data_IF_212276215657
#
_entry.id   IF_212276215657
#
_cell.length_a   1.000
_cell.length_b   1.000
_cell.length_c   1.000
_cell.angle_alpha   90.00
_cell.angle_beta   90.00
_cell.angle_gamma   90.00
#
_symmetry.space_group_name_H-M   'P 1'
#
loop_
_entity.id
_entity.type
_entity.pdbx_description
1 polymer ?
#
# COMPACT_ATOMS: atom_id res chain seq x y z
N UNK A 1 11.27 6.76 28.76
CA UNK A 1 10.12 7.22 27.88
C UNK A 1 10.19 6.35 26.26
N UNK A 2 9.37 5.27 26.37
CA UNK A 2 9.30 4.11 25.31
C UNK A 2 8.23 4.69 24.18
N UNK A 3 9.33 4.92 22.94
CA UNK A 3 8.08 4.78 21.98
C UNK A 3 6.87 3.96 21.61
N UNK A 4 6.02 4.51 22.12
CA UNK A 4 4.50 3.60 22.10
C UNK A 4 4.07 3.25 20.28
N UNK A 5 4.64 2.24 20.28
CA UNK A 5 3.90 1.91 18.79
C UNK A 5 3.59 0.26 18.99
N UNK A 6 3.26 -0.60 20.44
CA UNK A 6 2.42 -1.84 20.38
C UNK A 6 1.32 -1.98 20.40
N UNK A 7 0.71 -2.26 20.08
CA UNK A 7 -1.09 -2.65 20.61
C UNK A 7 -0.92 -3.17 21.90
N UNK A 8 -1.80 -2.42 22.94
CA UNK A 8 -1.62 -3.07 23.99
C UNK A 8 -3.46 -3.63 24.29
N UNK A 9 -2.59 -4.41 25.18
CA UNK A 9 -4.04 -5.05 25.98
C UNK A 9 -4.66 -5.05 27.23
N UNK A 10 -5.91 -3.38 27.00
CA UNK A 10 -6.19 -2.89 27.54
C UNK A 10 -7.11 -3.96 29.04
N UNK A 11 -6.69 -4.26 29.99
CA UNK A 11 -6.92 -4.52 30.48
C UNK A 11 -8.13 -4.22 31.29
N UNK A 12 -9.47 -4.48 31.52
CA UNK A 12 -10.50 -3.43 32.29
C UNK A 12 -10.67 -4.55 33.59
N UNK A 13 -10.85 -4.20 34.51
CA UNK A 13 -11.48 -4.86 35.86
C UNK A 13 -12.93 -4.82 35.63
N UNK A 14 -13.40 -5.95 35.01
CA UNK A 14 -14.26 -6.69 35.46
C UNK A 14 -14.57 -8.25 34.02
N UNK A 15 -14.00 -9.00 34.43
CA UNK A 15 -14.21 -10.73 34.45
C UNK A 15 -15.11 -10.65 32.92
N UNK A 16 -15.17 -9.59 31.69
CA UNK A 16 -15.71 -10.38 30.46
C UNK A 16 -14.55 -10.25 29.54
N UNK A 17 -14.26 -11.17 28.64
CA UNK A 17 -13.38 -11.19 28.02
C UNK A 17 -14.06 -11.00 26.35
N UNK A 18 -13.59 -9.79 25.67
CA UNK A 18 -13.92 -9.44 24.56
C UNK A 18 -12.01 -9.18 24.03
N UNK A 19 -11.81 -10.01 23.09
CA UNK A 19 -10.96 -10.02 22.41
C UNK A 19 -10.92 -9.20 20.91
N UNK A 20 -11.24 -7.64 21.26
CA UNK A 20 -11.38 -6.68 20.47
C UNK A 20 -9.62 -6.01 20.34
N UNK A 21 -9.42 -5.75 19.59
CA UNK A 21 -7.95 -5.20 19.33
C UNK A 21 -8.32 -4.04 18.97
N UNK A 22 -8.17 -3.31 19.45
CA UNK A 22 -8.55 -1.48 19.18
C UNK A 22 -7.08 -1.04 18.85
N UNK A 23 -6.88 -0.89 17.12
CA UNK A 23 -5.52 -0.35 16.92
C UNK A 23 -6.06 0.93 17.45
N UNK A 24 -5.30 2.28 17.61
CA UNK A 24 -5.43 3.45 17.96
C UNK A 24 -5.37 3.60 16.44
N UNK A 25 -6.52 4.33 15.61
CA UNK A 25 -6.86 4.65 14.55
C UNK A 25 -5.91 5.66 13.69
N UNK A 26 -5.69 5.30 12.58
CA UNK A 26 -4.33 6.35 11.97
C UNK A 26 -5.42 8.08 12.24
N UNK A 27 -4.46 8.47 13.34
CA UNK A 27 -5.44 10.28 13.51
C UNK A 27 -4.90 11.04 12.10
N UNK A 28 -6.09 11.02 11.50
CA UNK A 28 -6.65 11.94 10.16
C UNK A 28 -5.10 13.49 10.37
N UNK A 29 -3.80 13.39 10.47
CA UNK A 29 -2.95 14.00 10.27
C UNK A 29 -1.89 14.50 9.46
N UNK A 30 -2.21 13.58 8.54
CA UNK A 30 -1.46 13.74 7.51
C UNK A 30 -1.99 14.19 6.71
N UNK A 31 -1.98 15.58 6.13
CA UNK A 31 -2.54 16.32 4.44
C UNK A 31 -2.25 15.55 3.28
N UNK A 32 -2.99 14.87 2.82
CA UNK A 32 -2.40 13.96 1.70
C UNK A 32 -1.08 15.57 0.69
N UNK A 33 -0.23 15.25 0.73
CA UNK A 33 0.30 16.28 -0.62
C UNK A 33 0.83 15.06 -1.26
N UNK A 34 0.54 15.91 -2.86
CA UNK A 34 1.27 15.47 -4.01
C UNK A 34 2.21 16.59 -4.12
N UNK A 35 3.33 15.89 -4.95
CA UNK A 35 4.32 16.68 -6.01
C UNK A 35 3.83 17.11 -7.06
N UNK A 36 4.16 17.99 -7.68
CA UNK A 36 4.07 17.85 -9.45
C UNK A 36 5.17 17.47 -9.98
N UNK A 37 5.83 16.91 -10.99
CA UNK A 37 6.68 16.56 -11.88
C UNK A 37 8.22 17.75 -11.87
N UNK A 38 7.52 18.47 -11.57
CA UNK A 38 8.95 19.87 -11.17
C UNK A 38 9.17 19.57 -9.60
N UNK A 39 8.53 18.89 -8.52
CA UNK A 39 8.63 18.56 -7.09
C UNK A 39 8.08 19.81 -6.14
N UNK A 40 7.07 20.49 -7.00
CA UNK A 40 6.37 21.45 -6.12
C UNK A 40 5.35 21.01 -5.09
N UNK A 41 5.19 21.34 -4.11
CA UNK A 41 3.49 20.90 -3.32
C UNK A 41 2.52 21.45 -4.26
N UNK A 42 1.84 20.70 -4.41
CA UNK A 42 0.36 20.64 -4.45
C UNK A 42 -0.81 20.13 -3.55
N UNK A 43 -1.71 20.72 -3.62
CA UNK A 43 -3.41 20.18 -2.63
C UNK A 43 -3.13 19.01 -3.08
N UNK A 44 -3.12 17.79 -2.25
CA UNK A 44 -3.87 16.72 -2.77
C UNK A 44 -5.07 16.57 -2.29
N UNK A 45 -5.77 15.94 -3.42
CA UNK A 45 -7.36 15.31 -3.24
C UNK A 45 -7.54 14.07 -2.26
N UNK A 46 -7.66 13.74 -1.62
CA UNK A 46 -7.51 11.94 -0.52
C UNK A 46 -8.74 11.28 -1.25
N UNK A 47 -8.69 11.48 -3.00
CA UNK A 47 -9.39 10.52 -3.75
C UNK A 47 -9.56 8.82 -3.86
N UNK A 48 -7.71 8.37 -2.78
CA UNK A 48 -7.63 7.42 -2.74
C UNK A 48 -8.23 7.00 -1.11
N UNK A 49 -8.76 5.73 -1.18
CA UNK A 49 -8.70 5.14 -0.29
C UNK A 49 -8.06 4.32 -0.23
N UNK A 50 -7.33 4.94 0.84
CA UNK A 50 -5.95 4.40 1.65
C UNK A 50 -5.99 4.11 3.10
N UNK A 51 -7.16 4.03 3.31
CA UNK A 51 -7.76 3.77 4.66
C UNK A 51 -8.11 1.95 4.51
N UNK A 52 -7.41 1.32 4.96
CA UNK A 52 -7.14 0.06 5.36
C UNK A 52 -5.52 -0.92 4.74
N UNK A 53 -4.46 -0.08 4.94
CA UNK A 53 -2.97 -0.55 4.89
C UNK A 53 -2.78 -1.19 6.29
N UNK A 54 -2.54 -2.51 6.81
CA UNK A 54 -1.73 -2.59 7.82
C UNK A 54 -0.45 -1.91 8.37
N UNK A 55 -0.72 -1.23 9.55
CA UNK A 55 0.55 -0.61 9.89
C UNK A 55 1.87 -1.12 9.95
N UNK A 56 2.04 -2.37 9.79
CA UNK A 56 3.46 -3.17 9.90
C UNK A 56 3.10 -4.27 8.76
N UNK A 57 3.59 -4.25 7.68
CA UNK A 57 3.92 -5.44 6.36
C UNK A 57 4.97 -6.11 7.07
N UNK A 58 5.25 -6.97 7.35
CA UNK A 58 6.48 -8.08 7.62
C UNK A 58 6.95 -7.49 6.69
N UNK A 59 8.24 -6.94 6.51
CA UNK A 59 9.46 -6.89 5.43
C UNK A 59 9.80 -8.44 5.13
N UNK A 60 9.06 -8.13 3.85
CA UNK A 60 8.91 -8.98 2.55
C UNK A 60 10.56 -9.10 2.54
N UNK A 61 11.81 -10.22 2.77
CA UNK A 61 13.50 -9.92 2.79
C UNK A 61 13.78 -9.50 1.08
N UNK A 62 12.46 -9.70 0.14
CA UNK A 62 12.72 -9.59 -1.36
C UNK A 62 12.29 -8.53 -2.62
N UNK A 63 11.42 -7.68 -1.74
CA UNK A 63 10.35 -6.69 -2.52
C UNK A 63 11.04 -5.27 -2.65
N UNK A 64 11.50 -4.99 -3.60
CA UNK A 64 12.40 -3.89 -3.56
C UNK A 64 11.92 -2.68 -4.49
N UNK A 65 12.04 -1.21 -4.07
CA UNK A 65 11.15 -0.02 -5.12
C UNK A 65 10.89 -0.73 -6.67
N UNK A 66 9.74 0.05 -6.91
CA UNK A 66 9.21 -0.87 -8.43
C UNK A 66 8.58 -2.09 -8.29
N UNK A 67 9.06 -3.06 -7.59
CA UNK A 67 7.98 -4.35 -8.21
C UNK A 67 6.99 -4.32 -7.69
N UNK A 68 6.06 -5.40 -7.91
CA UNK A 68 5.10 -5.62 -7.80
C UNK A 68 4.53 -6.29 -6.25
N UNK A 69 4.17 -5.96 -5.53
CA UNK A 69 3.86 -5.67 -3.97
C UNK A 69 2.07 -6.74 -3.89
N UNK A 70 2.18 -7.76 -4.12
CA UNK A 70 0.88 -8.50 -4.99
C UNK A 70 0.48 -8.52 -3.41
N UNK A 71 -0.25 -8.66 -3.15
CA UNK A 71 -1.50 -8.54 -1.57
C UNK A 71 -2.48 -9.71 -1.88
N UNK A 72 -2.98 -10.30 -3.42
CA UNK A 72 -4.04 -11.25 -3.14
C UNK A 72 -3.95 -11.63 -4.60
N UNK A 73 -3.43 -13.06 -5.17
CA UNK A 73 -3.75 -13.47 -5.84
C UNK A 73 -4.66 -14.63 -6.31
N UNK A 74 -5.19 -14.35 -7.68
CA UNK A 74 -6.50 -15.31 -8.03
C UNK A 74 -5.69 -16.13 -9.11
N UNK A 75 -6.26 -17.57 -8.76
CA UNK A 75 -6.02 -18.79 -9.43
C UNK A 75 -6.97 -18.80 -10.94
N UNK A 76 -6.37 -18.86 -11.84
CA UNK A 76 -7.21 -19.21 -13.22
C UNK A 76 -7.69 -20.27 -13.25
N UNK A 77 -8.84 -20.93 -13.60
CA UNK A 77 -9.36 -22.35 -14.34
C UNK A 77 -8.65 -23.17 -15.20
N UNK A 78 -9.21 -24.34 -15.56
CA UNK A 78 -8.87 -25.04 -16.23
C UNK A 78 -8.88 -24.43 -17.83
N UNK A 79 -9.98 -23.75 -18.75
CA UNK A 79 -10.23 -22.88 -19.52
C UNK A 79 -10.00 -21.51 -19.16
N UNK A 80 -8.82 -21.19 -20.83
CA UNK A 80 -8.66 -19.44 -20.59
C UNK A 80 -8.57 -18.92 -21.67
N UNK A 81 -8.86 -18.06 -22.10
CA UNK A 81 -9.17 -17.27 -23.14
C UNK A 81 -9.28 -15.85 -23.19
N UNK A 82 -9.29 -15.24 -24.49
CA UNK A 82 -8.45 -13.51 -24.45
C UNK A 82 -9.92 -13.11 -23.22
N UNK A 83 -10.82 -13.46 -22.91
CA UNK A 83 -11.64 -12.55 -21.84
C UNK A 83 -11.39 -12.84 -21.06
N UNK A 84 -10.62 -13.75 -20.42
CA UNK A 84 -10.53 -14.18 -18.94
C UNK A 84 -9.75 -13.02 -18.22
N UNK A 85 -8.80 -12.19 -18.93
CA UNK A 85 -8.34 -10.96 -17.87
C UNK A 85 -9.42 -10.21 -17.39
N UNK A 86 -10.54 -9.87 -18.30
CA UNK A 86 -11.43 -8.83 -17.92
C UNK A 86 -12.36 -9.77 -17.23
N UNK A 87 -12.76 -10.90 -17.37
CA UNK A 87 -13.55 -11.82 -15.78
C UNK A 87 -13.14 -11.98 -14.30
N UNK A 88 -11.65 -11.81 -15.01
CA UNK A 88 -10.75 -11.38 -13.72
C UNK A 88 -10.71 -10.58 -12.89
N UNK A 89 -10.53 -9.22 -14.23
CA UNK A 89 -10.88 -7.91 -13.07
C UNK A 89 -12.09 -7.38 -12.50
N UNK A 90 -13.04 -7.99 -13.35
CA UNK A 90 -14.37 -7.60 -12.86
C UNK A 90 -15.16 -8.07 -11.41
N UNK A 91 -14.46 -9.69 -11.70
CA UNK A 91 -14.68 -10.36 -10.53
C UNK A 91 -14.28 -10.41 -9.32
N UNK A 92 -13.05 -9.60 -9.07
CA UNK A 92 -12.39 -9.16 -8.28
C UNK A 92 -12.32 -7.50 -7.91
N UNK A 93 -13.28 -6.70 -8.88
CA UNK A 93 -13.28 -5.41 -8.83
C UNK A 93 -12.28 -4.54 -9.15
N UNK A 94 -11.33 -5.14 -9.76
CA UNK A 94 -10.22 -4.16 -10.54
C UNK A 94 -10.15 -3.74 -11.55
N UNK A 95 -9.72 -2.51 -12.13
CA UNK A 95 -9.79 -2.02 -12.90
C UNK A 95 -8.84 -2.71 -13.76
N UNK A 96 -8.93 -3.20 -15.49
CA UNK A 96 -8.73 -4.15 -16.29
C UNK A 96 -7.24 -3.57 -16.74
N UNK A 97 -6.97 -2.49 -16.84
CA UNK A 97 -4.92 -1.81 -16.78
C UNK A 97 -4.71 -1.87 -15.69
N UNK A 98 -5.07 -1.90 -14.46
CA UNK A 98 -4.35 -2.18 -13.02
C UNK A 98 -4.01 -3.32 -12.68
N UNK A 99 -5.24 -4.44 -13.59
CA UNK A 99 -4.60 -5.91 -14.02
C UNK A 99 -3.43 -6.01 -14.50
N UNK A 100 -3.82 -5.17 -15.76
CA UNK A 100 -2.09 -5.35 -16.35
C UNK A 100 -1.05 -4.97 -16.25
N UNK A 101 -0.97 -3.74 -14.93
CA UNK A 101 0.20 -3.59 -14.62
C UNK A 101 0.95 -4.10 -13.54
N UNK A 102 -0.16 -5.06 -12.81
CA UNK A 102 0.34 -6.42 -11.29
C UNK A 102 0.38 -7.24 -12.23
N UNK A 103 0.54 -7.28 -13.12
CA UNK A 103 0.73 -8.90 -14.37
C UNK A 103 1.45 -8.43 -15.52
N UNK A 104 2.85 -8.02 -15.23
CA UNK A 104 3.36 -7.44 -16.54
C UNK A 104 4.15 -8.54 -17.22
N UNK A 105 3.77 -10.02 -16.88
CA UNK A 105 3.87 -11.09 -18.06
C UNK A 105 3.04 -11.16 -19.08
N UNK A 106 1.54 -10.51 -18.81
CA UNK A 106 0.48 -10.26 -19.37
C UNK A 106 0.33 -9.03 -20.92
N UNK A 107 0.44 -9.30 -21.59
CA UNK A 107 -0.02 -8.35 -22.78
C UNK A 107 -1.29 -7.98 -22.81
N UNK A 108 -1.56 -6.94 -23.13
CA UNK A 108 -2.78 -6.07 -23.15
C UNK A 108 -3.87 -6.87 -23.47
N UNK A 109 -4.35 -7.65 -24.35
CA UNK A 109 -4.65 -8.60 -24.97
C UNK A 109 -4.76 -9.75 -24.07
N UNK A 110 -4.68 -9.72 -23.40
CA UNK A 110 -4.56 -11.06 -22.53
C UNK A 110 -3.95 -12.12 -22.65
N UNK A 111 -3.12 -11.48 -23.79
CA UNK A 111 -1.95 -13.22 -24.41
C UNK A 111 -1.18 -13.70 -22.95
N UNK A 112 -0.53 -14.67 -22.82
CA UNK A 112 -0.05 -15.11 -21.67
C UNK A 112 -0.47 -15.59 -20.61
N UNK A 113 -1.81 -15.04 -20.70
CA UNK A 113 -2.72 -15.84 -19.40
C UNK A 113 -2.58 -17.19 -20.00
N UNK A 114 -2.47 -18.13 -18.04
CA UNK A 114 -2.33 -19.82 -18.65
C UNK A 114 -3.18 -20.06 -17.78
N UNK A 115 -3.86 -21.24 -17.59
CA UNK A 115 -5.05 -22.19 -16.83
C UNK A 115 -4.00 -22.49 -15.64
N UNK A 116 -4.85 -22.94 -14.48
CA UNK A 116 -4.44 -23.36 -13.39
C UNK A 116 -2.86 -22.59 -12.79
N UNK A 117 -3.27 -20.97 -12.98
CA UNK A 117 -2.33 -19.99 -12.73
C UNK A 117 -2.34 -18.97 -12.22
N UNK A 118 -1.56 -18.80 -10.87
CA UNK A 118 -1.50 -17.52 -10.26
C UNK A 118 -1.54 -15.92 -10.78
N UNK A 119 -2.52 -15.37 -10.80
CA UNK A 119 -2.25 -13.70 -11.01
C UNK A 119 -2.44 -13.00 -10.29
N UNK A 120 -1.59 -11.53 -9.92
CA UNK A 120 -2.09 -10.68 -9.02
C UNK A 120 -3.12 -9.68 -9.32
N UNK A 121 -4.49 -10.00 -8.40
CA UNK A 121 -5.55 -8.98 -8.38
C UNK A 121 -5.61 -8.15 -7.05
N UNK A 122 -4.62 -8.14 -6.34
CA UNK A 122 -5.04 -6.90 -5.55
C UNK A 122 -3.39 -6.54 -5.15
N UNK A 123 -2.98 -5.11 -5.24
CA UNK A 123 -1.58 -5.33 -4.83
C UNK A 123 -1.26 -3.08 -5.55
N UNK A 124 0.07 -3.02 -5.44
CA UNK A 124 0.23 -1.95 -6.21
C UNK A 124 2.10 -2.09 -6.16
N UNK A 125 2.20 -1.11 -7.32
CA UNK A 125 3.98 -1.25 -7.30
C UNK A 125 4.60 -0.62 -6.35
N UNK A 126 5.36 -1.25 -5.46
CA UNK A 126 6.22 -0.59 -4.62
C UNK A 126 6.78 0.55 -4.73
N UNK A 127 6.18 1.49 -3.64
CA UNK A 127 6.64 3.00 -3.68
C UNK A 127 8.78 2.12 -2.42
N UNK A 128 9.42 3.69 -3.50
CA UNK A 128 10.50 3.35 -2.36
C UNK A 128 10.43 4.02 -0.78
N UNK A 129 10.72 3.56 -0.09
CA UNK A 129 10.16 3.70 1.29
C UNK A 129 11.62 4.41 1.79
N UNK A 130 11.31 5.19 2.87
CA UNK A 130 11.80 6.39 3.52
C UNK A 130 12.66 5.50 4.82
N UNK A 131 13.31 4.71 4.63
CA UNK A 131 13.84 4.00 5.72
C UNK A 131 14.63 4.70 6.60
N UNK A 132 15.47 5.38 5.91
CA UNK A 132 16.46 6.35 6.65
C UNK A 132 15.64 7.68 7.42
N UNK A 133 14.76 7.45 6.92
CA UNK A 133 13.60 8.62 7.80
C UNK A 133 13.88 10.24 6.60
N UNK A 134 14.04 9.92 5.51
CA UNK A 134 14.21 11.08 4.69
C UNK A 134 13.34 10.80 3.39
N UNK A 135 12.64 12.18 3.15
CA UNK A 135 10.87 12.88 2.56
C UNK A 135 11.03 12.86 1.00
N UNK A 136 9.63 12.36 0.09
CA UNK A 136 9.81 13.44 -0.75
C UNK A 136 10.65 13.58 -2.27
N UNK A 137 10.51 14.73 -2.52
CA UNK A 137 11.20 14.67 -3.95
C UNK A 137 13.07 14.64 -3.85
N UNK A 138 12.94 15.31 -3.08
CA UNK A 138 14.86 15.67 -2.92
C UNK A 138 14.99 14.16 -2.41
N UNK A 139 14.43 13.31 -2.19
CA UNK A 139 14.85 11.99 -2.08
C UNK A 139 14.56 11.30 -2.47
N UNK A 140 14.52 11.35 -3.97
CA UNK A 140 13.46 10.61 -5.06
C UNK A 140 12.30 9.86 -4.65
N UNK A 141 11.77 10.93 -4.28
CA UNK A 141 10.34 10.68 -4.19
C UNK A 141 9.99 9.69 -3.08
N UNK A 142 11.08 9.32 -1.96
CA UNK A 142 10.52 8.52 -1.33
C UNK A 142 9.56 8.44 0.13
N UNK A 143 8.75 7.59 0.40
CA UNK A 143 7.61 7.56 1.41
C UNK A 143 7.30 7.23 2.89
N UNK A 144 6.82 8.14 3.30
CA UNK A 144 7.13 7.60 4.58
C UNK A 144 5.93 6.07 5.05
N UNK A 145 5.30 5.48 4.08
CA UNK A 145 4.70 4.83 4.04
C UNK A 145 5.23 2.46 4.69
N UNK A 146 4.39 3.17 5.77
CA UNK A 146 5.15 1.90 6.56
C UNK A 146 6.85 1.82 7.29
N UNK A 147 7.04 3.39 7.22
CA UNK A 147 8.64 2.84 8.28
C UNK A 147 8.26 3.24 9.78
N UNK A 148 8.84 3.25 9.88
CA UNK A 148 8.58 3.45 12.56
C UNK A 148 9.10 4.62 12.52
N UNK A 149 9.30 5.59 11.82
CA UNK A 149 9.33 7.52 11.39
C UNK A 149 8.07 8.09 11.60
N UNK A 150 6.91 7.03 11.50
CA UNK A 150 5.84 7.86 10.82
C UNK A 150 5.17 8.14 9.94
N UNK A 151 4.40 8.01 8.94
CA UNK A 151 3.27 7.97 8.23
C UNK A 151 3.47 8.82 7.35
N UNK A 152 3.37 10.36 7.90
CA UNK A 152 3.63 11.85 7.12
C UNK A 152 4.88 12.03 6.64
N UNK A 153 4.76 12.89 5.52
CA UNK A 153 6.26 13.51 4.87
C UNK A 153 6.21 14.79 5.20
N UNK A 154 6.95 15.26 6.09
CA UNK A 154 6.92 17.04 6.37
C UNK A 154 7.10 17.72 4.81
N UNK A 155 6.51 18.72 4.41
CA UNK A 155 7.14 19.03 2.96
C UNK A 155 8.50 20.74 3.39
N UNK A 156 8.51 21.11 5.05
CA UNK A 156 9.60 21.94 5.31
C UNK A 156 10.97 20.65 6.06
N UNK A 157 10.71 19.91 6.48
CA UNK A 157 12.26 19.39 6.54
C UNK A 157 12.49 18.17 6.15
N UNK A 158 11.42 17.81 4.87
CA UNK A 158 11.97 16.69 4.53
C UNK A 158 11.76 14.88 5.26
N UNK A 159 11.35 15.40 6.73
CA UNK A 159 11.54 14.03 7.10
C UNK A 159 10.21 13.32 7.48
N UNK A 160 10.11 12.12 7.20
CA UNK A 160 9.20 11.30 7.90
C UNK A 160 8.85 11.63 9.54
N UNK A 161 7.36 11.53 9.93
CA UNK A 161 7.08 11.81 10.94
C UNK A 161 5.29 11.37 11.73
N UNK A 162 4.71 11.78 12.58
CA UNK A 162 3.74 11.30 12.93
C UNK A 162 2.76 12.90 12.50
N UNK A 163 3.44 13.61 12.32
CA UNK A 163 2.62 15.13 11.87
C UNK A 163 3.67 15.65 10.71
N UNK A 164 2.59 16.81 9.85
CA UNK A 164 2.49 17.44 8.91
C UNK A 164 3.95 18.52 9.12
N UNK A 165 4.35 19.28 10.04
CA UNK A 165 4.73 20.25 10.26
C UNK A 165 6.67 20.81 9.40
#
# INVERSE_FOLDING_TARGET
MLPSTACHILSTAAGLYSTEWTCPTPTAKCKPWRWDAKGNDVPGSATGTWANQPTRLPRPASIEAGDINCRYDARTYDEVGPDTCARLAERYGIALDKFYVLNPQLAPDCRGIAPNTEYCVRGFIEPLRAYDGLCGPHHKNATCIGVDWGQCCSSKTWTCGEDVE
#
